data_IF_520275800969
#
_entry.id   IF_520275800969
#
_cell.length_a   1.000
_cell.length_b   1.000
_cell.length_c   1.000
_cell.angle_alpha   90.00
_cell.angle_beta   90.00
_cell.angle_gamma   90.00
#
_symmetry.space_group_name_H-M   'P 1'
#
loop_
_entity.id
_entity.type
_entity.pdbx_description
1 polymer ?
#
# COMPACT_ATOMS: atom_id res chain seq x y z
N UNK A 1 17.98 1.32 -50.17
CA UNK A 1 19.22 1.00 -49.12
C UNK A 1 19.61 2.60 -48.43
N UNK A 2 18.92 2.39 -47.09
CA UNK A 2 19.47 2.96 -46.26
C UNK A 2 19.70 1.59 -45.02
N UNK A 3 21.19 1.35 -43.74
CA UNK A 3 21.69 0.21 -43.20
C UNK A 3 20.57 1.24 -41.69
N UNK A 4 19.75 1.08 -40.70
CA UNK A 4 19.58 1.60 -39.64
C UNK A 4 20.56 1.06 -38.37
N UNK A 5 21.62 1.86 -38.00
CA UNK A 5 22.57 1.51 -36.95
C UNK A 5 21.74 1.05 -35.59
N UNK A 6 22.80 -0.40 -35.74
CA UNK A 6 22.29 -0.97 -33.84
C UNK A 6 22.90 -0.39 -33.34
N UNK A 7 22.19 0.55 -32.26
CA UNK A 7 23.51 0.81 -31.16
C UNK A 7 23.50 -0.07 -30.35
N UNK A 8 24.94 -0.30 -31.04
CA UNK A 8 25.73 -1.76 -30.19
C UNK A 8 25.97 -1.30 -28.79
N UNK A 9 25.71 -1.61 -27.51
CA UNK A 9 25.90 -1.04 -26.55
C UNK A 9 27.49 -1.64 -25.98
N UNK A 10 28.28 -0.10 -26.47
CA UNK A 10 29.69 -0.82 -26.47
C UNK A 10 30.19 -1.37 -24.93
N UNK A 11 29.23 -1.03 -23.90
CA UNK A 11 30.00 -1.03 -22.54
C UNK A 11 29.37 -2.84 -22.15
N UNK A 12 28.23 -2.98 -22.76
CA UNK A 12 28.16 -4.62 -22.01
C UNK A 12 28.96 -5.27 -22.00
N UNK A 13 30.13 -5.88 -22.03
CA UNK A 13 31.00 -6.91 -21.89
C UNK A 13 32.04 -6.24 -20.81
N UNK A 14 32.43 -4.74 -21.30
CA UNK A 14 33.19 -4.13 -20.06
C UNK A 14 32.34 -4.46 -18.74
N UNK A 15 30.91 -3.96 -18.78
CA UNK A 15 30.40 -3.30 -17.62
C UNK A 15 30.28 -5.22 -17.06
N UNK A 16 29.88 -6.33 -17.64
CA UNK A 16 30.15 -7.38 -17.32
C UNK A 16 30.93 -7.63 -16.05
N UNK A 17 32.53 -7.57 -17.26
CA UNK A 17 33.82 -7.79 -16.81
C UNK A 17 33.99 -7.18 -15.45
N UNK A 18 33.24 -5.64 -15.02
CA UNK A 18 33.61 -4.67 -13.53
C UNK A 18 32.98 -5.27 -12.77
N UNK A 19 31.34 -5.84 -13.05
CA UNK A 19 30.52 -5.95 -12.03
C UNK A 19 31.23 -7.44 -11.50
N UNK A 20 32.08 -8.37 -12.62
CA UNK A 20 31.90 -9.52 -12.20
C UNK A 20 33.19 -9.54 -11.24
N UNK A 21 33.97 -8.82 -11.43
CA UNK A 21 35.25 -8.31 -10.56
C UNK A 21 35.81 -7.36 -9.16
N UNK A 22 34.17 -7.26 -9.01
CA UNK A 22 34.29 -6.21 -8.21
C UNK A 22 32.86 -6.48 -7.13
N UNK A 23 32.08 -7.46 -7.87
CA UNK A 23 30.75 -7.93 -7.41
C UNK A 23 31.14 -8.99 -5.95
N UNK A 24 32.00 -9.39 -6.03
CA UNK A 24 32.50 -10.58 -4.65
C UNK A 24 33.35 -9.74 -3.79
N UNK A 25 34.18 -8.83 -4.36
CA UNK A 25 34.65 -7.88 -2.97
C UNK A 25 33.79 -7.01 -2.56
N UNK A 26 32.42 -6.53 -3.36
CA UNK A 26 31.48 -5.62 -2.79
C UNK A 26 30.35 -6.17 -1.90
N UNK A 27 30.06 -7.37 -2.48
CA UNK A 27 29.45 -8.57 -1.45
C UNK A 27 30.13 -9.05 -0.05
N UNK A 28 31.62 -8.75 -0.28
CA UNK A 28 32.48 -9.30 1.19
C UNK A 28 31.95 -8.15 1.83
N UNK A 29 32.76 -6.88 1.52
CA UNK A 29 32.92 -6.01 2.39
C UNK A 29 31.48 -5.05 3.14
N UNK A 30 29.73 -5.56 2.59
CA UNK A 30 28.81 -5.26 2.64
C UNK A 30 28.67 -6.50 3.95
N UNK A 31 29.05 -7.70 4.03
CA UNK A 31 29.24 -8.66 4.51
C UNK A 31 29.52 -8.71 6.01
N UNK A 32 30.68 -8.08 6.30
CA UNK A 32 31.45 -7.97 7.07
C UNK A 32 31.15 -5.96 7.92
N UNK A 33 30.20 -5.11 6.87
CA UNK A 33 29.78 -4.05 7.55
C UNK A 33 28.55 -4.61 8.79
N UNK A 34 28.21 -3.24 9.86
CA UNK A 34 27.04 -3.18 10.26
C UNK A 34 26.22 -2.91 10.09
N UNK A 35 24.39 -3.71 10.11
CA UNK A 35 23.33 -2.93 8.73
C UNK A 35 23.25 -1.32 9.32
N UNK A 36 23.58 -1.01 10.68
CA UNK A 36 23.49 0.39 11.04
C UNK A 36 24.50 1.49 9.59
N UNK A 37 25.77 0.90 9.67
CA UNK A 37 26.59 1.14 8.93
C UNK A 37 26.95 1.27 7.52
N UNK A 38 25.43 0.33 6.83
CA UNK A 38 25.43 0.28 5.69
C UNK A 38 24.62 1.27 5.65
N UNK A 39 23.35 1.26 6.51
CA UNK A 39 21.89 2.68 6.16
C UNK A 39 22.30 3.79 6.84
N UNK A 40 23.51 3.70 7.09
CA UNK A 40 24.37 5.38 7.09
C UNK A 40 24.95 5.85 5.83
N UNK A 41 25.51 4.71 5.53
CA UNK A 41 26.60 4.77 3.95
C UNK A 41 25.46 5.44 2.70
N UNK A 42 24.16 4.58 2.72
CA UNK A 42 22.89 4.68 1.49
C UNK A 42 21.91 6.12 1.52
N UNK A 43 22.18 6.44 3.38
CA UNK A 43 21.59 7.73 3.35
C UNK A 43 20.18 7.29 4.02
N UNK A 44 20.03 6.25 4.96
CA UNK A 44 18.55 6.22 5.45
C UNK A 44 18.79 6.07 6.87
N UNK A 45 19.98 6.64 7.04
CA UNK A 45 19.97 7.08 8.62
C UNK A 45 20.59 8.16 9.15
N UNK A 46 19.87 9.41 9.37
CA UNK A 46 21.04 10.89 9.72
C UNK A 46 21.59 10.01 11.12
N UNK A 47 23.11 10.65 10.49
CA UNK A 47 23.82 10.48 11.96
C UNK A 47 23.52 11.06 13.29
N UNK A 48 23.22 10.19 14.22
CA UNK A 48 23.05 10.55 15.40
C UNK A 48 24.04 11.79 16.31
N UNK A 49 23.84 13.31 15.77
CA UNK A 49 24.79 14.70 16.70
C UNK A 49 24.97 14.04 17.96
N UNK A 50 26.19 13.71 18.73
CA UNK A 50 26.17 13.27 19.96
C UNK A 50 26.18 14.38 20.85
N UNK A 51 24.81 13.83 21.61
CA UNK A 51 24.35 15.32 23.15
C UNK A 51 25.58 15.50 23.53
N UNK A 52 26.03 17.24 23.80
CA UNK A 52 26.83 17.11 24.53
C UNK A 52 26.26 17.26 25.59
N UNK A 53 26.97 17.56 27.05
CA UNK A 53 26.17 17.57 27.83
C UNK A 53 25.82 19.27 28.43
N UNK A 54 24.29 19.11 28.69
CA UNK A 54 23.98 20.68 28.88
C UNK A 54 24.82 20.85 30.59
N UNK A 55 25.50 22.22 30.30
CA UNK A 55 25.87 22.35 31.35
C UNK A 55 24.43 23.74 31.84
N UNK A 56 24.57 24.16 32.93
CA UNK A 56 23.49 25.16 33.58
C UNK A 56 24.16 26.34 33.50
N UNK A 57 23.79 27.37 32.38
CA UNK A 57 23.99 28.78 32.31
C UNK A 57 24.00 29.14 33.84
N UNK A 58 25.21 29.44 34.61
CA UNK A 58 25.28 30.68 35.13
C UNK A 58 25.10 32.18 34.79
N UNK A 59 23.87 32.78 35.40
CA UNK A 59 23.60 34.01 35.03
C UNK A 59 24.63 35.18 35.12
N UNK A 60 25.18 35.39 33.85
CA UNK A 60 25.95 37.23 34.37
C UNK A 60 25.70 37.98 32.89
N UNK A 61 24.99 38.70 33.15
CA UNK A 61 24.41 40.13 32.66
C UNK A 61 25.39 40.43 32.12
N UNK A 62 25.45 41.00 30.93
CA UNK A 62 25.78 42.38 30.46
C UNK A 62 25.82 42.82 28.77
N UNK A 63 24.50 43.69 29.09
CA UNK A 63 24.56 44.97 28.00
C UNK A 63 25.08 44.79 26.37
N UNK A 64 24.45 44.64 25.50
CA UNK A 64 24.14 45.65 24.75
C UNK A 64 22.72 45.88 23.23
N UNK A 65 21.97 46.49 23.15
CA UNK A 65 20.78 46.65 22.80
C UNK A 65 20.71 47.48 21.36
N UNK A 66 19.87 47.47 20.37
CA UNK A 66 19.06 47.03 19.46
C UNK A 66 18.88 47.04 17.77
N UNK A 67 18.43 46.69 17.31
CA UNK A 67 17.29 46.73 16.34
C UNK A 67 17.41 46.27 15.28
N UNK A 68 15.83 45.15 14.77
CA UNK A 68 15.16 45.38 13.59
C UNK A 68 14.26 44.36 13.86
N UNK A 69 12.26 44.86 13.85
CA UNK A 69 11.93 44.72 14.43
C UNK A 69 10.81 43.72 13.14
N UNK A 70 10.06 43.68 14.21
CA UNK A 70 8.62 43.10 14.00
C UNK A 70 8.12 41.89 12.51
N UNK A 71 8.20 40.24 12.44
CA UNK A 71 7.35 39.84 12.34
C UNK A 71 6.69 39.11 13.59
N UNK A 72 5.06 39.11 13.47
CA UNK A 72 4.65 38.79 14.89
C UNK A 72 4.07 37.03 15.26
N UNK A 73 4.29 36.20 16.16
CA UNK A 73 3.91 35.03 16.33
C UNK A 73 2.18 34.82 16.52
N UNK A 74 1.24 35.09 15.37
CA UNK A 74 0.12 35.04 15.90
C UNK A 74 -0.57 34.21 15.05
N UNK A 75 -0.14 33.23 13.58
CA UNK A 75 -0.61 32.99 12.42
C UNK A 75 -1.03 31.41 13.57
N UNK A 76 -0.33 30.91 14.31
CA UNK A 76 -0.55 29.24 14.90
C UNK A 76 -2.24 29.53 15.94
N UNK A 77 -2.51 30.35 16.43
CA UNK A 77 -3.80 30.04 17.11
C UNK A 77 -5.41 30.64 16.15
N UNK A 78 -4.93 30.80 15.08
CA UNK A 78 -6.19 31.74 14.29
C UNK A 78 -6.21 30.30 13.02
N UNK A 79 -4.96 29.73 12.66
CA UNK A 79 -5.47 28.27 11.50
C UNK A 79 -6.26 27.39 12.43
N UNK A 80 -6.19 26.66 13.60
CA UNK A 80 -6.40 25.79 14.53
C UNK A 80 -7.58 26.09 15.07
N UNK A 81 -8.02 27.23 15.24
CA UNK A 81 -9.67 27.59 15.75
C UNK A 81 -10.66 27.50 14.24
N UNK A 82 -9.74 27.87 13.26
CA UNK A 82 -10.98 27.84 11.78
C UNK A 82 -10.71 26.06 11.43
N UNK A 83 -9.52 25.52 11.66
CA UNK A 83 -10.14 23.66 11.50
C UNK A 83 -10.72 23.49 12.63
N UNK A 84 -10.56 24.01 13.72
CA UNK A 84 -11.95 23.39 14.81
C UNK A 84 -13.43 23.65 14.27
N UNK A 85 -13.96 25.46 14.10
CA UNK A 85 -14.61 25.62 13.71
C UNK A 85 -15.48 24.90 12.27
N UNK A 86 -14.96 24.45 11.51
CA UNK A 86 -14.98 23.71 10.14
C UNK A 86 -15.00 22.16 10.32
N UNK A 87 -14.40 21.36 11.32
CA UNK A 87 -14.59 20.62 11.67
C UNK A 87 -16.35 20.53 12.56
N UNK A 88 -16.20 21.36 13.83
CA UNK A 88 -18.00 21.13 14.31
C UNK A 88 -18.78 21.62 13.50
N UNK A 89 -18.85 22.45 12.25
CA UNK A 89 -19.81 23.20 11.40
C UNK A 89 -20.26 21.73 10.23
N UNK A 90 -19.01 20.97 10.17
CA UNK A 90 -19.24 20.02 9.08
C UNK A 90 -19.86 18.49 9.94
N UNK A 91 -19.42 18.19 11.51
CA UNK A 91 -19.90 17.64 12.26
C UNK A 91 -21.68 17.94 12.20
N UNK A 92 -22.00 19.35 12.35
CA UNK A 92 -23.39 19.47 12.54
C UNK A 92 -23.91 19.24 11.38
N UNK A 93 -23.74 19.92 10.13
CA UNK A 93 -23.96 19.46 8.82
C UNK A 93 -24.46 17.93 8.89
N UNK A 94 -23.31 17.12 8.79
CA UNK A 94 -24.07 15.48 8.71
C UNK A 94 -24.82 15.48 9.79
N UNK A 95 -24.65 15.54 10.86
CA UNK A 95 -25.82 15.06 11.78
C UNK A 95 -27.33 15.69 11.28
N UNK A 96 -27.42 17.00 10.90
CA UNK A 96 -28.46 17.09 10.34
C UNK A 96 -29.08 16.63 9.40
N UNK A 97 -28.25 16.21 8.16
CA UNK A 97 -28.26 15.70 7.24
C UNK A 97 -29.05 13.59 7.73
N UNK A 98 -28.22 13.47 8.45
CA UNK A 98 -28.76 11.63 8.81
C UNK A 98 -29.80 12.22 9.54
N UNK A 99 -30.11 13.05 10.32
CA UNK A 99 -31.54 13.17 10.96
C UNK A 99 -32.56 13.51 9.80
N UNK A 100 -32.30 14.41 8.84
CA UNK A 100 -33.68 13.98 7.73
C UNK A 100 -33.77 12.83 6.71
N UNK A 101 -32.59 12.10 6.61
CA UNK A 101 -32.82 10.59 6.31
C UNK A 101 -33.78 10.35 7.41
N UNK A 102 -33.55 10.27 8.19
CA UNK A 102 -33.89 9.12 9.89
C UNK A 102 -35.39 10.05 10.05
N UNK A 103 -35.88 10.90 9.70
CA UNK A 103 -37.01 11.83 10.06
C UNK A 103 -38.89 11.59 9.17
N UNK A 104 -37.92 11.39 8.19
CA UNK A 104 -39.62 11.04 7.70
C UNK A 104 -39.23 10.54 6.02
N UNK A 105 -38.55 9.63 5.90
CA UNK A 105 -38.00 9.03 4.41
C UNK A 105 -38.22 7.34 4.68
N UNK A 106 -38.68 6.55 4.14
CA UNK A 106 -38.96 5.12 4.71
C UNK A 106 -37.34 4.74 3.10
N UNK A 107 -37.37 3.53 3.68
CA UNK A 107 -35.88 2.74 3.05
C UNK A 107 -36.25 2.46 1.69
N UNK A 108 -37.36 2.78 1.25
CA UNK A 108 -37.67 2.35 -0.06
C UNK A 108 -38.04 3.86 -0.77
N UNK A 109 -38.58 4.93 -0.22
CA UNK A 109 -38.08 6.06 -0.71
C UNK A 109 -36.99 6.36 -1.35
N UNK A 110 -35.79 5.59 -0.35
CA UNK A 110 -34.27 6.25 -0.87
C UNK A 110 -34.34 5.20 -2.10
N UNK A 111 -34.05 4.23 -1.86
CA UNK A 111 -33.94 2.91 -2.80
C UNK A 111 -34.62 3.58 -4.29
N UNK A 112 -35.42 4.28 -4.29
CA UNK A 112 -36.70 4.64 -5.45
C UNK A 112 -35.48 5.86 -5.80
N UNK A 113 -35.09 6.54 -5.20
CA UNK A 113 -34.22 8.06 -5.30
C UNK A 113 -33.02 7.11 -6.15
N UNK A 114 -32.17 6.41 -6.01
CA UNK A 114 -30.94 5.69 -6.18
C UNK A 114 -32.13 4.87 -7.90
N UNK A 115 -32.81 4.71 -7.86
CA UNK A 115 -33.27 4.14 -9.19
C UNK A 115 -33.86 5.13 -10.15
N UNK A 116 -33.82 6.34 -9.89
CA UNK A 116 -34.12 7.56 -10.47
C UNK A 116 -32.85 7.87 -11.23
N UNK A 117 -31.51 7.77 -10.01
CA UNK A 117 -30.79 8.38 -10.68
C UNK A 117 -30.18 7.61 -11.66
N UNK A 118 -30.62 6.00 -11.31
CA UNK A 118 -29.75 5.48 -12.53
C UNK A 118 -30.34 5.34 -13.82
N UNK A 119 -31.93 5.54 -13.94
CA UNK A 119 -32.68 6.54 -15.14
C UNK A 119 -32.12 7.27 -15.71
N UNK A 120 -31.18 8.33 -14.97
CA UNK A 120 -30.48 9.54 -15.66
C UNK A 120 -29.39 8.79 -16.72
N UNK A 121 -28.48 8.19 -16.27
CA UNK A 121 -27.53 8.26 -16.83
C UNK A 121 -27.36 7.49 -17.89
N UNK A 122 -26.45 7.54 -19.23
CA UNK A 122 -26.38 6.62 -20.15
C UNK A 122 -26.61 5.40 -20.38
N UNK A 123 -27.34 4.69 -21.06
CA UNK A 123 -27.96 3.16 -21.23
C UNK A 123 -26.49 2.18 -20.97
N UNK A 124 -25.56 2.78 -21.30
CA UNK A 124 -24.18 1.41 -21.12
C UNK A 124 -24.08 1.78 -19.37
N UNK A 125 -24.45 2.53 -18.57
CA UNK A 125 -24.28 2.80 -17.14
C UNK A 125 -25.44 2.78 -16.26
N UNK A 126 -26.87 2.87 -16.79
CA UNK A 126 -28.24 2.51 -16.46
C UNK A 126 -28.43 1.34 -16.52
N UNK A 127 -27.98 -0.09 -16.80
CA UNK A 127 -27.95 -1.23 -16.32
C UNK A 127 -27.36 -2.01 -15.26
N UNK A 128 -26.01 -1.42 -15.34
CA UNK A 128 -25.13 -1.37 -14.29
C UNK A 128 -25.74 -0.84 -13.23
N UNK A 129 -25.97 0.48 -13.13
CA UNK A 129 -26.15 1.26 -11.75
C UNK A 129 -27.64 0.22 -11.48
N UNK A 130 -28.58 0.00 -12.03
CA UNK A 130 -30.11 -0.55 -11.63
C UNK A 130 -29.40 -2.19 -11.17
N UNK A 131 -28.54 -2.44 -11.37
CA UNK A 131 -28.53 -4.29 -10.96
C UNK A 131 -27.42 -4.07 -9.41
N UNK A 132 -26.78 -2.62 -8.97
CA UNK A 132 -26.19 -2.31 -8.24
C UNK A 132 -26.90 -1.91 -7.35
N UNK A 133 -27.80 -1.16 -7.42
CA UNK A 133 -29.11 -0.65 -6.70
C UNK A 133 -30.27 -1.87 -6.20
N UNK A 134 -30.48 -2.44 -6.75
CA UNK A 134 -31.44 -4.40 -6.69
C UNK A 134 -30.59 -5.03 -5.83
N UNK A 135 -29.26 -5.18 -6.40
CA UNK A 135 -28.92 -6.08 -5.30
C UNK A 135 -28.02 -5.51 -4.38
N UNK A 136 -28.08 -4.06 -4.18
CA UNK A 136 -26.77 -3.99 -2.64
C UNK A 136 -27.65 -2.30 -1.88
N UNK A 137 -28.74 -1.99 -2.49
CA UNK A 137 -29.55 -0.56 -2.09
C UNK A 137 -29.43 -0.73 -0.88
N UNK A 138 -30.36 -1.43 -0.55
CA UNK A 138 -30.95 -2.01 1.18
C UNK A 138 -29.46 -2.13 1.91
N UNK A 139 -28.60 -3.16 1.68
CA UNK A 139 -27.20 -3.10 2.37
C UNK A 139 -26.36 -1.75 2.20
N UNK A 140 -26.18 -0.67 0.95
CA UNK A 140 -26.02 0.08 1.19
C UNK A 140 -26.51 1.08 1.90
N UNK A 141 -27.40 0.94 1.83
CA UNK A 141 -28.80 2.08 2.84
C UNK A 141 -28.29 1.82 4.23
N UNK A 142 -28.58 0.61 4.97
CA UNK A 142 -27.88 0.25 5.90
C UNK A 142 -26.91 0.57 6.34
N UNK A 143 -25.92 0.61 5.41
CA UNK A 143 -24.40 0.91 6.02
C UNK A 143 -24.39 2.83 6.00
N UNK A 144 -24.80 3.32 5.11
CA UNK A 144 -25.32 4.68 4.65
C UNK A 144 -25.86 4.79 6.15
N UNK A 145 -26.87 4.44 6.87
CA UNK A 145 -27.57 4.84 8.12
C UNK A 145 -26.76 4.67 9.21
N UNK A 146 -25.65 3.24 9.26
CA UNK A 146 -25.15 3.27 10.85
C UNK A 146 -23.58 3.45 9.99
N UNK A 147 -23.06 3.63 9.42
CA UNK A 147 -21.77 4.62 9.20
C UNK A 147 -21.30 5.64 8.97
N UNK A 148 -22.65 6.31 8.74
CA UNK A 148 -22.42 8.17 8.62
C UNK A 148 -22.15 8.70 10.16
N UNK A 149 -21.41 8.46 11.13
CA UNK A 149 -20.92 8.81 12.17
C UNK A 149 -20.19 10.64 11.63
N UNK A 150 -21.03 11.64 11.85
CA UNK A 150 -20.62 12.91 11.54
C UNK A 150 -18.70 13.20 11.60
N UNK A 151 -18.49 12.29 12.68
CA UNK A 151 -17.07 12.22 13.08
C UNK A 151 -16.28 11.69 12.31
N UNK A 152 -16.74 10.33 11.63
CA UNK A 152 -15.85 9.56 10.18
C UNK A 152 -15.84 10.52 8.95
N UNK A 153 -17.23 11.16 8.49
CA UNK A 153 -17.67 11.85 6.92
C UNK A 153 -16.55 13.10 8.02
N UNK A 154 -16.38 13.67 8.61
CA UNK A 154 -16.10 14.92 8.55
C UNK A 154 -14.17 15.00 8.87
N UNK A 155 -13.80 13.29 9.49
CA UNK A 155 -12.49 13.08 9.29
C UNK A 155 -11.93 12.34 7.56
N UNK A 156 -12.77 12.12 6.93
CA UNK A 156 -12.50 11.54 5.73
C UNK A 156 -12.67 13.02 4.61
N UNK A 157 -13.33 13.62 5.15
CA UNK A 157 -13.20 14.70 4.38
C UNK A 157 -12.00 15.82 5.01
N UNK A 158 -11.50 15.68 5.65
CA UNK A 158 -10.30 16.00 6.45
C UNK A 158 -10.65 17.54 7.06
N UNK A 159 -11.59 17.60 7.10
CA UNK A 159 -12.15 18.89 8.11
C UNK A 159 -11.95 18.66 9.47
N UNK A 160 -11.78 17.50 9.95
CA UNK A 160 -11.75 17.53 11.51
C UNK A 160 -10.13 16.58 11.37
N UNK A 161 -9.00 17.00 12.00
CA UNK A 161 -7.75 16.32 12.42
C UNK A 161 -8.11 15.88 13.57
N UNK A 162 -8.52 14.47 13.54
CA UNK A 162 -8.33 13.55 14.91
C UNK A 162 -6.89 13.29 15.28
N UNK A 163 -6.31 14.11 16.27
CA UNK A 163 -5.08 13.49 16.99
C UNK A 163 -5.60 11.66 17.42
N UNK A 164 -5.59 10.62 16.70
CA UNK A 164 -5.83 9.72 16.95
C UNK A 164 -7.38 8.65 17.07
N UNK A 165 -7.55 7.85 16.39
CA UNK A 165 -8.25 7.49 16.79
C UNK A 165 -8.38 6.61 18.04
N UNK A 166 -9.19 6.71 19.06
CA UNK A 166 -9.11 5.85 20.05
C UNK A 166 -9.04 4.32 20.12
N UNK A 167 -7.80 3.89 20.19
CA UNK A 167 -7.62 2.77 20.39
C UNK A 167 -8.90 1.98 21.43
N UNK A 168 -10.18 1.72 20.57
CA UNK A 168 -10.76 0.30 21.58
C UNK A 168 -9.75 -0.79 22.05
N UNK A 169 -9.66 -0.67 23.41
CA UNK A 169 -8.97 -1.95 24.44
C UNK A 169 -10.40 -2.99 23.98
N UNK A 170 -10.41 -3.63 22.68
CA UNK A 170 -11.16 -4.99 22.78
C UNK A 170 -9.86 -5.71 22.74
N UNK A 171 -10.52 -6.60 24.37
CA UNK A 171 -9.36 -7.80 24.68
C UNK A 171 -9.68 -8.74 23.23
N UNK A 172 -8.54 -9.14 22.45
CA UNK A 172 -8.12 -10.35 21.64
C UNK A 172 -8.11 -11.07 21.80
N UNK A 173 -9.72 -11.53 21.76
CA UNK A 173 -9.83 -12.97 21.70
C UNK A 173 -9.86 -13.11 19.87
N UNK A 174 -8.81 -13.75 19.92
CA UNK A 174 -8.71 -14.40 18.45
C UNK A 174 -9.32 -13.42 17.13
N UNK A 175 -8.90 -12.86 16.60
CA UNK A 175 -8.93 -11.93 15.41
C UNK A 175 -9.51 -12.77 14.42
N UNK A 176 -11.05 -13.06 14.49
CA UNK A 176 -11.53 -13.59 12.87
C UNK A 176 -11.27 -12.30 11.83
N UNK A 177 -11.20 -12.21 10.39
CA UNK A 177 -11.12 -11.43 9.54
C UNK A 177 -12.14 -10.53 10.17
N UNK A 178 -11.73 -9.45 10.20
CA UNK A 178 -13.28 -8.46 10.02
C UNK A 178 -14.18 -9.02 8.89
N UNK A 179 -15.52 -8.31 9.39
CA UNK A 179 -16.47 -8.37 8.27
C UNK A 179 -16.51 -7.84 6.97
N UNK A 180 -15.40 -6.94 6.52
CA UNK A 180 -15.40 -6.47 5.21
C UNK A 180 -14.14 -7.17 4.70
N UNK A 181 -13.13 -7.71 5.55
CA UNK A 181 -11.74 -8.58 4.72
C UNK A 181 -12.53 -9.62 4.00
N UNK A 182 -13.78 -10.57 4.71
CA UNK A 182 -14.55 -12.01 4.42
C UNK A 182 -15.51 -11.16 3.32
N UNK A 183 -16.41 -10.14 3.55
CA UNK A 183 -17.06 -9.64 2.10
C UNK A 183 -16.19 -9.56 0.84
N UNK A 184 -15.24 -8.91 1.11
CA UNK A 184 -13.96 -8.50 0.14
C UNK A 184 -14.13 -9.95 -0.47
N UNK A 185 -12.75 -11.02 0.00
CA UNK A 185 -12.64 -11.84 -0.32
C UNK A 185 -13.65 -12.72 -1.14
N UNK A 186 -14.78 -12.58 -0.63
CA UNK A 186 -16.41 -13.47 -1.18
C UNK A 186 -16.29 -12.73 -2.68
N UNK A 187 -15.87 -11.79 -2.77
CA UNK A 187 -16.33 -10.27 -3.73
C UNK A 187 -15.28 -10.65 -4.69
N UNK A 188 -14.24 -10.73 -4.31
CA UNK A 188 -12.96 -11.15 -5.44
C UNK A 188 -13.04 -12.50 -5.47
N UNK A 189 -13.43 -13.44 -4.79
CA UNK A 189 -13.45 -14.81 -4.97
C UNK A 189 -14.35 -15.53 -5.91
N UNK A 190 -16.19 -14.51 -6.09
CA UNK A 190 -16.70 -14.62 -7.00
C UNK A 190 -16.24 -13.95 -8.67
N UNK A 191 -16.05 -12.56 -8.29
CA UNK A 191 -15.09 -12.43 -9.48
C UNK A 191 -13.82 -13.34 -10.27
N UNK A 192 -13.21 -13.80 -9.42
CA UNK A 192 -12.19 -14.45 -9.97
C UNK A 192 -13.17 -15.92 -10.41
N UNK A 193 -14.12 -16.24 -9.99
CA UNK A 193 -14.87 -17.65 -10.04
C UNK A 193 -15.91 -17.04 -11.21
N UNK A 194 -16.01 -16.57 -11.99
CA UNK A 194 -17.05 -15.83 -12.74
C UNK A 194 -16.35 -14.55 -13.89
N UNK A 195 -15.32 -14.22 -14.06
CA UNK A 195 -14.53 -13.98 -15.13
C UNK A 195 -14.02 -15.61 -15.31
N UNK A 196 -13.51 -15.53 -16.95
CA UNK A 196 -13.41 -16.73 -17.50
C UNK A 196 -12.14 -17.13 -17.08
N UNK A 197 -12.13 -18.07 -16.21
CA UNK A 197 -11.40 -18.96 -15.32
C UNK A 197 -10.14 -19.27 -16.03
N UNK A 198 -10.24 -19.88 -17.49
CA UNK A 198 -9.87 -20.76 -17.89
C UNK A 198 -9.23 -19.42 -19.28
N UNK A 199 -8.79 -18.24 -18.66
CA UNK A 199 -8.10 -16.94 -20.18
C UNK A 199 -6.95 -18.44 -20.14
N UNK A 200 -6.69 -18.76 -21.62
CA UNK A 200 -5.15 -19.03 -21.65
C UNK A 200 -4.02 -18.18 -21.72
N UNK A 201 -3.14 -18.80 -21.55
CA UNK A 201 -1.58 -17.94 -21.23
C UNK A 201 -1.49 -17.24 -22.36
N UNK A 202 -2.08 -17.36 -24.02
CA UNK A 202 -1.95 -17.32 -25.12
C UNK A 202 -3.26 -15.68 -25.13
N UNK A 203 -4.14 -16.10 -24.05
CA UNK A 203 -5.10 -14.71 -24.24
C UNK A 203 -4.52 -13.46 -23.32
N UNK A 204 -4.25 -13.98 -22.50
CA UNK A 204 -3.46 -12.94 -21.34
C UNK A 204 -2.90 -12.04 -22.02
N UNK A 205 -1.77 -12.92 -22.65
CA UNK A 205 -0.90 -11.94 -23.55
C UNK A 205 -0.97 -11.40 -24.56
N UNK A 206 -2.65 -11.87 -25.32
CA UNK A 206 -3.14 -11.12 -26.67
C UNK A 206 -4.03 -9.54 -25.85
N UNK A 207 -4.64 -9.96 -24.87
CA UNK A 207 -4.77 -8.85 -24.11
C UNK A 207 -3.65 -7.74 -23.43
N UNK A 208 -2.60 -8.10 -23.18
CA UNK A 208 -1.51 -7.28 -22.69
C UNK A 208 -0.91 -6.64 -24.30
N UNK A 209 -0.71 -7.41 -25.32
CA UNK A 209 -0.17 -6.96 -26.21
C UNK A 209 -1.29 -5.79 -27.16
N UNK A 210 -2.55 -6.50 -26.88
CA UNK A 210 -4.17 -5.33 -27.14
C UNK A 210 -3.47 -4.06 -26.37
N UNK A 211 -3.22 -4.08 -25.06
CA UNK A 211 -2.99 -2.55 -24.35
C UNK A 211 -1.86 -1.88 -24.92
N UNK A 212 -0.94 -2.85 -25.25
CA UNK A 212 0.23 -2.32 -25.92
C UNK A 212 -0.07 -1.15 -26.93
N UNK A 213 -0.91 -1.80 -28.04
CA UNK A 213 -1.58 -1.45 -29.30
C UNK A 213 -2.31 0.14 -28.56
N UNK A 214 -2.68 0.49 -27.79
CA UNK A 214 -2.81 1.91 -27.47
C UNK A 214 -1.97 2.84 -27.28
N UNK A 215 -0.92 2.64 -27.31
CA UNK A 215 0.20 3.44 -27.45
C UNK A 215 0.67 4.05 -28.35
N UNK A 216 0.56 5.58 -28.57
CA UNK A 216 1.14 6.00 -29.61
C UNK A 216 2.70 5.45 -29.32
N UNK A 217 3.48 5.27 -31.27
CA UNK A 217 5.43 5.64 -30.93
C UNK A 217 6.40 6.82 -30.39
N UNK A 218 7.01 6.20 -29.85
CA UNK A 218 8.07 4.68 -29.86
C UNK A 218 7.07 4.25 -28.27
N UNK A 219 6.14 4.27 -27.79
CA UNK A 219 5.91 3.59 -26.45
C UNK A 219 5.54 2.72 -26.73
N UNK A 220 4.93 2.21 -27.84
CA UNK A 220 4.07 0.86 -27.93
C UNK A 220 5.25 0.09 -28.09
N UNK A 221 6.63 0.09 -29.17
CA UNK A 221 7.28 -1.03 -28.91
C UNK A 221 8.12 -0.86 -27.84
N UNK A 222 8.23 -0.26 -26.73
CA UNK A 222 8.85 -0.17 -25.53
C UNK A 222 7.71 -1.40 -24.87
N UNK A 223 6.65 -1.39 -24.93
CA UNK A 223 5.20 -2.35 -24.26
C UNK A 223 5.48 -3.14 -25.13
N UNK A 224 5.42 -3.75 -26.51
CA UNK A 224 5.41 -5.01 -26.57
C UNK A 224 7.02 -5.90 -26.19
N UNK A 225 7.58 -5.05 -26.12
CA UNK A 225 9.19 -5.86 -25.48
C UNK A 225 9.09 -5.47 -24.48
N UNK A 226 8.62 -4.90 -23.71
CA UNK A 226 8.55 -5.50 -22.09
C UNK A 226 7.34 -6.49 -21.81
N UNK A 227 6.41 -6.49 -22.20
CA UNK A 227 5.22 -7.74 -22.55
C UNK A 227 6.50 -9.03 -22.66
N UNK A 228 6.71 -8.93 -23.99
CA UNK A 228 7.99 -10.40 -24.46
C UNK A 228 8.98 -10.83 -23.35
N UNK A 229 9.47 -9.69 -22.99
CA UNK A 229 10.76 -9.91 -21.85
C UNK A 229 10.39 -10.37 -20.49
N UNK A 230 9.43 -10.05 -20.18
CA UNK A 230 8.60 -10.23 -18.47
C UNK A 230 7.56 -10.96 -18.84
N UNK A 231 6.85 -11.73 -19.71
CA UNK A 231 5.88 -12.54 -19.88
C UNK A 231 5.55 -13.75 -19.02
N UNK A 232 6.82 -14.90 -18.55
CA UNK A 232 6.39 -15.60 -17.28
C UNK A 232 6.19 -15.28 -16.05
N UNK A 233 7.14 -14.20 -15.76
CA UNK A 233 6.64 -13.51 -15.15
C UNK A 233 5.64 -12.54 -14.89
N UNK A 234 5.01 -11.74 -15.40
CA UNK A 234 3.79 -10.93 -15.87
C UNK A 234 2.85 -12.21 -15.65
N UNK A 235 2.62 -13.30 -16.40
CA UNK A 235 1.80 -14.55 -15.94
C UNK A 235 1.86 -14.86 -14.40
N UNK A 236 2.58 -14.96 -14.20
CA UNK A 236 2.86 -15.49 -12.61
C UNK A 236 1.74 -14.26 -11.99
N UNK A 237 2.51 -13.43 -12.14
CA UNK A 237 2.05 -12.03 -10.89
C UNK A 237 0.51 -11.92 -11.29
N UNK A 238 -0.33 -12.19 -12.50
CA UNK A 238 -1.81 -11.79 -12.82
C UNK A 238 -2.26 -12.72 -12.14
N UNK A 239 -1.77 -14.30 -12.02
CA UNK A 239 -2.36 -15.35 -11.65
C UNK A 239 -2.27 -14.95 -9.79
N UNK A 240 -1.35 -14.36 -9.41
CA UNK A 240 -1.06 -14.18 -8.00
C UNK A 240 -1.84 -13.53 -7.44
N UNK A 241 -1.98 -11.92 -8.38
CA UNK A 241 -2.88 -10.98 -7.94
C UNK A 241 -4.19 -10.91 -7.90
N UNK A 242 -4.54 -12.09 -8.24
CA UNK A 242 -5.66 -12.37 -8.08
C UNK A 242 -6.69 -13.24 -6.60
N UNK A 243 -5.51 -13.27 -5.96
CA UNK A 243 -5.57 -13.79 -5.03
C UNK A 243 -6.63 -12.73 -3.88
N UNK A 244 -7.87 -13.32 -3.80
CA UNK A 244 -8.92 -12.40 -2.68
C UNK A 244 -8.21 -12.00 -1.83
N UNK A 245 -7.35 -12.62 -0.72
CA UNK A 245 -6.90 -12.17 0.63
C UNK A 245 -5.79 -11.08 -0.06
N UNK A 246 -4.82 -11.27 -0.85
CA UNK A 246 -3.86 -10.31 -1.27
C UNK A 246 -4.81 -8.89 -1.89
N UNK A 247 -6.15 -8.98 -2.97
CA UNK A 247 -6.82 -7.52 -3.53
C UNK A 247 -6.65 -6.80 -2.14
N UNK A 248 -7.96 -7.90 -1.50
CA UNK A 248 -8.50 -7.28 -0.20
C UNK A 248 -7.97 -6.76 0.56
N UNK A 249 -6.04 -7.13 1.08
CA UNK A 249 -5.50 -6.02 2.08
C UNK A 249 -4.45 -5.26 1.32
N UNK A 250 -4.33 -5.09 -0.18
CA UNK A 250 -4.19 -3.88 -1.27
C UNK A 250 -5.23 -3.15 -0.75
N UNK A 251 -6.60 -3.10 -1.06
CA UNK A 251 -7.46 -2.35 -1.04
C UNK A 251 -7.74 -1.64 0.66
N UNK A 252 -7.02 -2.44 1.54
CA UNK A 252 -6.70 -2.25 3.21
C UNK A 252 -8.78 -2.44 3.79
N UNK A 253 -8.93 -3.35 3.48
CA UNK A 253 -10.46 -4.07 4.17
C UNK A 253 -10.07 -4.80 4.69
N UNK A 254 -9.16 -5.94 4.20
CA UNK A 254 -8.44 -7.10 5.19
C UNK A 254 -7.44 -6.41 5.90
N UNK A 255 -6.75 -7.17 7.25
CA UNK A 255 -5.68 -7.15 7.38
C UNK A 255 -4.63 -7.50 6.81
N UNK A 256 -3.15 -6.47 6.59
CA UNK A 256 -2.24 -6.54 5.78
C UNK A 256 -2.22 -8.27 5.66
N UNK A 257 -2.36 -9.60 4.88
CA UNK A 257 -1.77 -10.46 4.74
C UNK A 257 -0.68 -10.23 4.54
N UNK A 258 0.48 -10.44 5.80
CA UNK A 258 1.91 -10.54 5.34
C UNK A 258 2.44 -11.62 5.14
N UNK A 259 2.36 -11.55 3.69
CA UNK A 259 3.52 -12.23 2.57
C UNK A 259 4.80 -12.24 3.83
N UNK A 260 5.07 -13.58 4.56
CA UNK A 260 6.15 -13.50 5.14
C UNK A 260 7.13 -12.49 4.18
N UNK A 261 8.05 -11.49 4.60
CA UNK A 261 8.89 -10.75 3.79
C UNK A 261 10.00 -11.54 3.59
N UNK A 262 10.33 -11.68 2.33
CA UNK A 262 11.69 -12.46 1.59
C UNK A 262 12.51 -12.28 2.72
N UNK A 263 12.87 -13.76 4.01
CA UNK A 263 13.68 -13.08 4.89
C UNK A 263 12.89 -13.51 6.32
N UNK A 264 11.93 -13.87 6.11
CA UNK A 264 11.49 -14.08 7.67
C UNK A 264 10.87 -15.48 8.04
N UNK A 265 10.42 -16.25 7.48
CA UNK A 265 10.83 -17.76 7.35
C UNK A 265 12.42 -17.73 7.98
N UNK A 266 12.33 -18.42 9.17
CA UNK A 266 14.06 -18.43 9.56
C UNK A 266 14.71 -19.82 8.66
N UNK A 267 14.19 -20.62 8.07
CA UNK A 267 15.10 -21.36 7.30
C UNK A 267 15.68 -20.68 5.78
N UNK A 268 15.14 -19.09 5.74
CA UNK A 268 15.97 -18.85 4.26
C UNK A 268 16.98 -17.80 5.15
N UNK A 269 17.38 -18.06 6.39
CA UNK A 269 17.79 -16.89 7.03
C UNK A 269 19.56 -17.66 6.81
N UNK A 270 19.48 -19.11 6.02
CA UNK A 270 20.88 -19.31 5.58
C UNK A 270 21.68 -20.39 6.44
N UNK A 271 22.73 -21.00 6.16
CA UNK A 271 23.23 -22.14 7.16
C UNK A 271 23.31 -21.87 8.44
N UNK A 272 24.01 -20.68 8.76
CA UNK A 272 24.16 -20.26 9.83
C UNK A 272 22.90 -19.97 10.70
N UNK A 273 21.53 -20.10 10.70
CA UNK A 273 20.90 -20.56 11.21
C UNK A 273 20.12 -22.17 10.98
N UNK A 274 20.46 -22.71 9.73
CA UNK A 274 19.56 -24.24 9.86
C UNK A 274 20.78 -25.08 10.28
N UNK A 275 22.15 -24.66 10.02
CA UNK A 275 23.36 -25.39 10.44
C UNK A 275 23.41 -24.98 11.89
N UNK A 276 22.90 -24.50 12.73
CA UNK A 276 23.66 -23.62 14.28
C UNK A 276 23.07 -25.24 15.06
N UNK A 277 22.25 -26.21 15.07
CA UNK A 277 22.24 -27.77 15.31
C UNK A 277 20.90 -28.50 15.32
N UNK A 278 21.33 -29.74 15.41
CA UNK A 278 20.53 -30.51 14.69
C UNK A 278 18.96 -30.53 14.78
N UNK A 279 18.57 -29.75 15.70
CA UNK A 279 16.62 -29.15 15.62
C UNK A 279 16.65 -28.68 14.41
N UNK A 280 17.01 -27.53 14.48
CA UNK A 280 17.19 -26.55 13.53
C UNK A 280 17.08 -26.90 11.92
N UNK A 281 18.43 -28.10 11.81
CA UNK A 281 18.59 -28.53 10.98
C UNK A 281 17.14 -29.51 10.33
N UNK A 282 16.76 -29.77 11.31
CA UNK A 282 15.34 -30.60 10.97
C UNK A 282 14.64 -29.95 10.63
N UNK A 283 14.45 -28.74 10.97
CA UNK A 283 13.17 -28.08 10.74
C UNK A 283 13.32 -27.13 9.80
N UNK A 284 14.34 -27.62 9.12
CA UNK A 284 14.33 -26.91 7.94
C UNK A 284 14.89 -28.14 6.41
N UNK A 285 14.65 -28.96 6.80
CA UNK A 285 14.61 -30.37 6.36
C UNK A 285 16.57 -30.44 5.36
N UNK A 286 17.89 -29.93 6.33
CA UNK A 286 18.57 -29.56 5.89
C UNK A 286 19.74 -30.65 6.54
N UNK A 287 19.54 -31.64 7.55
CA UNK A 287 20.41 -32.34 8.38
C UNK A 287 21.55 -33.07 7.46
N UNK A 288 21.25 -33.51 6.57
CA UNK A 288 22.53 -34.63 5.49
C UNK A 288 23.61 -33.05 5.11
N UNK A 289 23.47 -31.93 4.55
CA UNK A 289 24.00 -30.57 4.28
C UNK A 289 24.56 -30.02 5.49
N UNK A 290 23.96 -30.24 6.67
CA UNK A 290 25.05 -29.93 7.94
C UNK A 290 25.93 -30.68 8.54
N UNK A 291 25.38 -31.99 8.45
CA UNK A 291 26.58 -32.93 8.31
C UNK A 291 27.67 -33.00 7.60
N UNK A 292 27.22 -32.97 6.14
CA UNK A 292 28.32 -33.04 5.46
C UNK A 292 29.54 -31.79 5.47
N UNK A 293 28.88 -30.49 5.33
CA UNK A 293 29.76 -29.25 4.68
C UNK A 293 29.71 -28.39 5.97
N UNK A 294 29.24 -28.71 7.43
CA UNK A 294 29.38 -27.55 8.87
C UNK A 294 29.90 -28.49 9.89
N UNK A 295 29.38 -29.71 10.09
CA UNK A 295 29.34 -30.26 11.23
C UNK A 295 30.32 -31.27 11.34
N UNK A 296 31.29 -31.55 9.92
CA UNK A 296 32.19 -32.71 9.79
C UNK A 296 33.69 -31.55 10.57
#
# INVERSE_FOLDING_TARGET
MPLSKRSSCTWRRPCKNYVDQYSDIVIQMMMHMQPKDICALVGFCEQEVPMQPLVPAKVVSEDVIPALELVEPIKKGLVQAKEDVLCEMCEYVVKELVKMIDSNKTEEEIIHAFDKVCSKLPKSLSEECQEVVDTYGRSILSILLQEASPELVCSMLQLCTKQGLPALTAHVTQQKDGAFCEVCKKLVGYLDDNLEKNSTKEEILAALEKGCSFLPDPYKNQCDQFVTEYEPMLIEILVEVMEPSYVCSKVGVCPRAGKPLLGTEKCVWGPSYWCQNVETAASCNAIEHCKRHVWN
#
